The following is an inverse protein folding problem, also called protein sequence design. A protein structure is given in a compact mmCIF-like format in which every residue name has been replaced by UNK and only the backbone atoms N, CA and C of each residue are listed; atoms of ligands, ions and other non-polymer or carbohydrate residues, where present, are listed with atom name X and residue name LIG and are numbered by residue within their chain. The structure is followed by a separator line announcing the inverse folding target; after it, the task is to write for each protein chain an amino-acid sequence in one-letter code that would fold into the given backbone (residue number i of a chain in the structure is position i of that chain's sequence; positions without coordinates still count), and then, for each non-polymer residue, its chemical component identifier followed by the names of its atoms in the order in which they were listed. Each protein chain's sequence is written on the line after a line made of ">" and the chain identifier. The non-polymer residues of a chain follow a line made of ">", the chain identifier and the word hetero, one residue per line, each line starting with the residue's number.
data_IF_578670695197
#
_entry.id   IF_578670695197
#
_cell.length_a   1.000
_cell.length_b   1.000
_cell.length_c   1.000
_cell.angle_alpha   90.00
_cell.angle_beta   90.00
_cell.angle_gamma   90.00
#
_symmetry.space_group_name_H-M   'P 1'
#
loop_
_entity.id
_entity.type
_entity.pdbx_description
1 polymer ?
#
# COMPACT_ATOMS: atom_id res chain seq x y z
N UNK A 1 -4.53 -4.46 -7.41
CA UNK A 1 -4.72 -3.12 -6.98
C UNK A 1 -6.00 -2.97 -5.87
N UNK A 2 -5.19 -3.17 -4.65
CA UNK A 2 -6.11 -2.41 -3.76
C UNK A 2 -6.24 -1.27 -3.30
N UNK A 3 -7.22 -0.50 -3.40
CA UNK A 3 -7.00 0.54 -3.13
C UNK A 3 -7.47 1.23 -1.59
N UNK A 4 -7.75 2.00 -1.13
CA UNK A 4 -8.20 2.77 -0.04
C UNK A 4 -9.97 2.95 -0.13
N UNK A 5 -10.33 2.73 -0.69
CA UNK A 5 -11.76 2.32 -1.31
C UNK A 5 -12.30 0.79 -0.90
N UNK A 6 -11.24 -0.23 -1.21
CA UNK A 6 -11.82 -1.32 -0.73
C UNK A 6 -11.52 -1.42 0.63
N UNK A 7 -10.73 -0.90 1.39
CA UNK A 7 -11.07 -0.76 2.93
C UNK A 7 -12.18 0.02 3.58
N UNK A 8 -12.35 1.20 2.67
CA UNK A 8 -13.71 2.06 3.25
C UNK A 8 -15.33 1.07 3.05
N UNK A 9 -15.01 0.02 1.92
CA UNK A 9 -16.10 -0.80 1.56
C UNK A 9 -16.07 -2.00 2.32
N UNK A 10 -14.94 -2.29 2.75
CA UNK A 10 -14.77 -3.29 3.66
C UNK A 10 -15.39 -3.08 5.11
N UNK A 11 -15.02 -1.82 5.84
CA UNK A 11 -15.57 -1.18 6.77
C UNK A 11 -17.23 -1.02 6.85
N UNK A 12 -17.44 -0.55 5.54
CA UNK A 12 -18.91 -0.19 5.36
C UNK A 12 -20.01 -1.70 5.75
N UNK A 13 -19.11 -2.53 4.82
CA UNK A 13 -20.07 -4.07 4.77
C UNK A 13 -19.54 -4.64 5.93
N UNK A 14 -19.04 -4.45 7.13
CA UNK A 14 -19.09 -4.83 8.55
C UNK A 14 -19.73 -5.02 9.20
N UNK A 15 -20.24 -6.16 9.58
CA UNK A 15 -21.13 -6.63 10.00
C UNK A 15 -21.27 -7.62 11.39
N UNK A 16 -21.18 -7.22 12.90
CA UNK A 16 -20.29 -8.10 13.85
C UNK A 16 -21.63 -9.09 14.05
N UNK A 17 -21.62 -10.60 14.28
CA UNK A 17 -22.22 -11.22 14.90
C UNK A 17 -22.65 -11.24 16.54
N UNK A 18 -23.82 -11.16 16.45
CA UNK A 18 -24.78 -10.93 18.07
C UNK A 18 -24.28 -12.08 18.52
N UNK A 19 -24.02 -11.97 19.52
CA UNK A 19 -24.26 -13.34 21.07
C UNK A 19 -25.87 -13.51 21.24
N UNK A 20 -26.01 -14.62 21.93
CA UNK A 20 -27.54 -14.79 22.18
C UNK A 20 -27.70 -14.46 23.16
N UNK A 21 -27.08 -13.63 24.17
CA UNK A 21 -27.91 -13.09 25.14
C UNK A 21 -27.12 -11.65 26.03
N UNK A 22 -27.14 -10.72 25.00
CA UNK A 22 -26.79 -9.27 24.82
C UNK A 22 -24.78 -9.28 24.41
N UNK A 23 -24.66 -7.97 23.64
CA UNK A 23 -23.48 -7.77 22.99
C UNK A 23 -23.52 -8.61 22.22
N UNK A 24 -21.93 -8.64 20.97
CA UNK A 24 -21.17 -8.96 19.88
C UNK A 24 -20.28 -10.11 20.74
N UNK A 25 -20.05 -10.83 19.80
CA UNK A 25 -19.19 -12.25 19.84
C UNK A 25 -17.54 -11.23 19.54
N UNK A 26 -16.63 -10.85 20.75
CA UNK A 26 -15.66 -10.94 20.66
C UNK A 26 -14.96 -11.60 19.38
N UNK A 27 -14.61 -12.97 19.39
CA UNK A 27 -14.22 -13.73 18.66
C UNK A 27 -14.16 -13.59 17.10
N UNK A 28 -15.10 -13.26 16.94
CA UNK A 28 -15.87 -12.72 15.13
C UNK A 28 -15.00 -10.90 15.24
N UNK A 29 -15.45 -10.13 16.01
CA UNK A 29 -15.39 -9.07 16.51
C UNK A 29 -13.43 -8.56 15.77
N UNK A 30 -12.49 -9.58 16.58
CA UNK A 30 -11.18 -9.74 16.42
C UNK A 30 -10.27 -10.33 15.44
N UNK A 31 -11.43 -11.30 14.66
CA UNK A 31 -10.86 -11.52 13.63
C UNK A 31 -11.48 -10.81 12.29
N UNK A 32 -12.32 -9.93 12.30
CA UNK A 32 -12.95 -8.78 11.11
C UNK A 32 -11.84 -7.83 11.23
N UNK A 33 -11.27 -7.50 12.44
CA UNK A 33 -9.72 -7.00 12.92
C UNK A 33 -8.63 -7.26 12.00
N UNK A 34 -8.32 -8.37 12.45
CA UNK A 34 -6.98 -9.18 11.86
C UNK A 34 -7.21 -8.80 10.08
N UNK A 35 -8.68 -9.07 9.59
CA UNK A 35 -8.31 -8.99 7.99
C UNK A 35 -8.68 -8.26 7.53
N UNK A 36 -9.26 -7.09 7.92
CA UNK A 36 -8.76 -5.71 8.22
C UNK A 36 -7.53 -4.99 7.95
N UNK A 37 -6.56 -5.37 8.87
CA UNK A 37 -5.40 -5.12 9.02
C UNK A 37 -4.51 -5.45 7.71
N UNK A 38 -5.10 -6.52 7.82
CA UNK A 38 -4.44 -7.59 6.65
C UNK A 38 -4.51 -6.91 5.05
N UNK A 39 -5.81 -6.50 4.77
CA UNK A 39 -6.56 -5.82 3.59
C UNK A 39 -5.13 -4.12 4.12
N UNK A 40 -5.12 -3.50 4.83
CA UNK A 40 -4.34 -2.12 4.85
C UNK A 40 -2.76 -2.27 4.64
N UNK A 41 -2.06 -3.79 4.99
CA UNK A 41 -0.90 -3.74 4.65
C UNK A 41 -1.00 -4.08 3.35
N UNK A 42 -1.88 -5.20 2.26
CA UNK A 42 -1.67 -5.16 1.18
C UNK A 42 -1.40 -4.03 0.29
N UNK A 43 -2.40 -3.18 0.70
CA UNK A 43 -2.67 -1.55 0.05
C UNK A 43 -1.59 -1.06 -0.17
N UNK A 44 -1.19 -0.72 1.52
CA UNK A 44 0.46 -0.29 1.54
C UNK A 44 1.61 -0.59 0.86
N UNK A 45 1.67 -2.14 1.00
CA UNK A 45 2.95 -2.87 0.46
C UNK A 45 2.51 -2.70 -1.05
N UNK A 46 1.58 -2.51 -1.63
CA UNK A 46 1.30 -2.42 -3.39
C UNK A 46 1.71 -1.10 -4.02
N UNK A 47 1.49 -0.39 -3.10
CA UNK A 47 1.62 1.30 -3.13
C UNK A 47 3.18 1.45 -2.74
N UNK A 48 3.59 0.81 -1.93
CA UNK A 48 5.41 1.03 -1.83
C UNK A 48 5.94 0.23 -3.13
N UNK A 49 5.93 -0.87 -3.12
CA UNK A 49 5.98 -1.32 -4.39
C UNK A 49 6.19 -0.83 -5.77
N UNK A 50 4.80 -0.09 -6.09
CA UNK A 50 4.53 1.32 -6.91
C UNK A 50 5.59 2.19 -7.28
N UNK A 51 6.05 3.10 -6.16
CA UNK A 51 6.73 4.15 -5.85
C UNK A 51 8.24 3.82 -5.97
N UNK A 52 8.61 2.94 -5.01
CA UNK A 52 9.51 2.47 -5.13
C UNK A 52 10.63 1.93 -6.69
N UNK A 53 9.67 1.21 -7.63
CA UNK A 53 9.71 1.22 -8.88
C UNK A 53 9.89 1.84 -9.77
N UNK A 54 9.11 3.30 -9.15
CA UNK A 54 9.24 4.55 -10.01
C UNK A 54 10.42 5.50 -9.56
N UNK A 55 10.79 5.47 -8.58
CA UNK A 55 12.30 5.64 -7.73
C UNK A 55 13.09 5.28 -8.62
N UNK A 56 12.92 3.91 -8.31
CA UNK A 56 14.49 3.81 -9.01
C UNK A 56 14.70 3.59 -10.70
N UNK A 57 13.65 4.09 -11.11
CA UNK A 57 13.68 4.45 -12.90
C UNK A 57 13.97 5.96 -12.52
N UNK A 58 13.47 6.90 -11.77
CA UNK A 58 13.92 8.21 -11.85
C UNK A 58 15.59 8.06 -11.87
N UNK A 59 15.85 7.32 -10.78
CA UNK A 59 17.50 7.81 -10.33
C UNK A 59 18.20 6.76 -11.62
N UNK A 60 17.77 6.25 -12.32
CA UNK A 60 18.68 5.08 -13.73
C UNK A 60 18.18 6.31 -15.02
N UNK A 61 17.61 7.07 -14.75
CA UNK A 61 17.29 8.47 -15.57
C UNK A 61 18.05 9.64 -15.28
N UNK A 62 18.06 9.80 -14.12
CA UNK A 62 19.16 10.86 -13.32
C UNK A 62 20.98 10.68 -13.49
N UNK A 63 21.28 9.45 -13.19
CA UNK A 63 22.22 8.66 -13.70
C UNK A 63 22.86 8.48 -15.18
N UNK A 64 21.65 8.21 -15.94
CA UNK A 64 22.24 8.50 -17.09
C UNK A 64 22.36 10.45 -17.80
N UNK A 65 21.69 10.83 -17.32
CA UNK A 65 21.73 12.02 -17.61
C UNK A 65 23.08 13.13 -17.08
N UNK A 66 23.25 12.33 -15.61
CA UNK A 66 24.73 12.49 -15.11
C UNK A 66 25.68 11.93 -15.96
N UNK A 67 25.92 11.11 -16.21
CA UNK A 67 26.83 10.41 -16.89
C UNK A 67 27.19 11.46 -18.17
N UNK A 68 26.06 11.50 -19.30
CA UNK A 68 25.91 12.31 -20.16
C UNK A 68 26.83 13.90 -20.05
N UNK A 69 26.27 14.36 -19.19
CA UNK A 69 26.99 15.95 -18.51
C UNK A 69 28.73 15.85 -18.47
N UNK A 70 29.12 14.70 -17.62
CA UNK A 70 30.41 14.37 -17.49
C UNK A 70 30.85 14.81 -19.03
N UNK A 71 30.91 13.70 -19.62
CA UNK A 71 31.50 14.08 -21.05
C UNK A 71 31.49 14.88 -22.26
N UNK A 72 30.59 16.15 -21.94
CA UNK A 72 30.63 16.88 -22.66
C UNK A 72 31.70 18.03 -22.75
N UNK A 73 32.31 18.60 -21.42
CA UNK A 73 32.62 19.75 -20.76
C UNK A 73 34.37 19.18 -21.11
N UNK A 74 34.73 18.17 -21.25
CA UNK A 74 36.58 17.88 -21.92
C UNK A 74 36.90 17.78 -22.92
N UNK A 75 36.79 19.21 -23.83
CA UNK A 75 37.44 19.39 -25.27
C UNK A 75 37.50 21.25 -26.04
N UNK A 76 37.81 21.91 -25.17
CA UNK A 76 37.66 22.94 -26.09
C UNK A 76 38.70 23.83 -25.45
#
# INVERSE_FOLDING_TARGET
>A
MHTMQDIAQALAKMKFRKKTFGGVDQADVWRKLESLQNLYQQVYDEQAAYYQALLDQKDQELDRLRGSKGGGDAHA
#
